data_IF_899907494865
#
_entry.id   IF_899907494865
#
_cell.length_a   1.000
_cell.length_b   1.000
_cell.length_c   1.000
_cell.angle_alpha   90.00
_cell.angle_beta   90.00
_cell.angle_gamma   90.00
#
_symmetry.space_group_name_H-M   'P 1'
#
loop_
_entity.id
_entity.type
_entity.pdbx_description
1 polymer ?
#
# COMPACT_ATOMS: atom_id res chain seq x y z
N UNK A 1 12.89 4.77 -7.68
CA UNK A 1 11.86 5.45 -8.46
C UNK A 1 10.63 5.81 -7.76
N UNK A 2 9.96 6.49 -8.13
CA UNK A 2 8.37 6.69 -7.31
C UNK A 2 7.57 6.98 -7.89
N UNK A 3 6.26 6.77 -8.13
CA UNK A 3 5.23 7.10 -8.99
C UNK A 3 4.45 8.36 -8.34
N UNK A 4 3.84 8.74 -9.26
CA UNK A 4 2.57 9.61 -8.41
C UNK A 4 1.12 9.21 -8.66
N UNK A 5 1.04 8.90 -7.42
CA UNK A 5 -0.74 8.30 -7.76
C UNK A 5 -1.94 9.17 -7.03
N UNK A 6 -3.23 8.78 -7.48
CA UNK A 6 -4.03 9.68 -6.81
C UNK A 6 -5.08 8.64 -6.16
N UNK A 7 -5.48 8.75 -4.48
CA UNK A 7 -6.47 8.33 -4.06
C UNK A 7 -7.44 9.31 -3.17
N UNK A 8 -8.57 8.94 -3.71
CA UNK A 8 -9.66 9.92 -3.56
C UNK A 8 -9.52 11.13 -3.35
N UNK A 9 -8.78 11.31 -4.60
CA UNK A 9 -8.47 13.29 -5.04
C UNK A 9 -7.28 13.91 -4.27
N UNK A 10 -6.51 13.11 -3.87
CA UNK A 10 -5.14 13.55 -3.18
C UNK A 10 -4.82 12.94 -4.00
N UNK A 11 -2.64 13.67 -3.87
CA UNK A 11 -1.96 13.34 -4.77
C UNK A 11 -1.19 12.61 -3.78
N UNK A 12 -0.36 11.43 -3.85
CA UNK A 12 0.69 10.47 -3.07
C UNK A 12 1.84 10.06 -3.78
N UNK A 13 2.84 10.19 -3.68
CA UNK A 13 4.50 9.58 -3.82
C UNK A 13 4.02 7.99 -2.96
N UNK A 14 4.05 7.14 -4.46
CA UNK A 14 4.25 5.67 -4.22
C UNK A 14 5.32 5.12 -4.41
N UNK A 15 6.26 4.41 -3.52
CA UNK A 15 7.75 4.27 -3.93
C UNK A 15 8.01 3.03 -3.23
N UNK A 16 8.94 1.80 -3.59
CA UNK A 16 9.68 1.23 -2.06
C UNK A 16 10.68 1.64 -1.64
N UNK A 17 11.36 0.98 -0.58
CA UNK A 17 11.92 1.64 0.34
C UNK A 17 12.48 0.84 1.04
N UNK A 18 13.94 0.88 1.35
CA UNK A 18 15.07 0.27 2.41
C UNK A 18 14.35 0.47 4.01
N UNK A 19 13.18 -0.07 4.30
CA UNK A 19 12.68 -0.06 5.63
C UNK A 19 12.21 -0.83 7.14
N UNK A 20 12.66 -0.88 7.63
CA UNK A 20 12.17 -1.99 9.21
C UNK A 20 10.85 -2.28 8.56
N UNK A 21 9.80 -1.53 8.36
CA UNK A 21 8.46 -2.06 8.08
C UNK A 21 7.78 -2.72 7.13
N UNK A 22 6.85 -3.44 7.14
CA UNK A 22 6.40 -3.51 5.63
C UNK A 22 5.98 -3.05 4.94
N UNK A 23 5.55 -1.76 5.90
CA UNK A 23 4.88 -0.49 4.89
C UNK A 23 4.40 0.53 5.79
N UNK A 24 4.51 1.99 5.37
CA UNK A 24 3.55 2.69 5.91
C UNK A 24 2.97 3.95 5.12
N UNK A 25 1.90 4.07 5.36
CA UNK A 25 1.54 5.71 4.74
C UNK A 25 1.22 6.49 6.28
N UNK A 26 1.89 7.90 5.14
CA UNK A 26 1.78 9.07 6.23
C UNK A 26 0.09 9.92 6.09
N UNK A 27 0.18 10.67 6.79
CA UNK A 27 -1.66 11.15 6.69
C UNK A 27 -1.91 11.54 6.10
N UNK A 28 -3.06 11.44 5.53
CA UNK A 28 -3.68 12.72 4.22
C UNK A 28 -2.96 13.72 4.44
N UNK A 29 -3.32 14.38 5.73
CA UNK A 29 -3.31 15.51 5.57
C UNK A 29 -1.73 16.45 6.10
N UNK A 30 -0.89 15.81 5.95
CA UNK A 30 0.47 15.67 5.61
C UNK A 30 0.48 16.47 4.13
N UNK A 31 1.79 17.25 4.74
CA UNK A 31 2.17 18.20 3.40
C UNK A 31 2.91 17.25 2.06
N UNK A 32 3.73 15.95 2.88
CA UNK A 32 4.48 15.15 1.67
C UNK A 32 3.30 13.78 1.89
N UNK A 33 2.66 13.88 0.95
CA UNK A 33 1.72 12.16 1.30
C UNK A 33 2.50 11.19 0.18
N UNK A 34 3.13 10.83 1.20
CA UNK A 34 4.03 8.87 0.35
C UNK A 34 3.47 8.27 1.27
N UNK A 35 3.58 6.60 0.61
CA UNK A 35 3.20 5.81 0.58
C UNK A 35 4.90 4.73 0.29
N UNK A 36 4.93 3.77 1.07
CA UNK A 36 6.64 3.41 1.31
C UNK A 36 6.23 1.98 1.77
N UNK A 37 6.77 1.11 0.22
CA UNK A 37 6.42 -0.42 0.62
C UNK A 37 8.19 -0.68 0.68
N UNK A 38 8.34 -1.88 1.43
CA UNK A 38 9.73 -2.68 1.50
C UNK A 38 10.21 -2.61 0.54
N UNK A 39 11.49 -2.86 0.57
CA UNK A 39 12.17 -3.29 -1.06
C UNK A 39 12.42 -5.02 -0.80
N UNK A 40 12.08 -5.43 0.21
CA UNK A 40 12.23 -7.10 0.67
C UNK A 40 10.88 -8.15 0.04
N UNK A 41 9.79 -6.99 0.25
CA UNK A 41 8.49 -7.65 0.16
C UNK A 41 8.32 -8.57 -1.83
N UNK A 42 7.80 -9.43 -1.59
CA UNK A 42 7.63 -9.78 -3.48
C UNK A 42 6.44 -10.57 -3.36
N UNK A 43 5.34 -10.68 -4.46
CA UNK A 43 4.44 -11.73 -4.37
C UNK A 43 3.14 -11.21 -3.82
N UNK A 44 2.67 -12.18 -3.26
CA UNK A 44 1.32 -12.24 -2.69
C UNK A 44 1.67 -10.81 -1.27
N UNK A 45 2.98 -11.49 -0.40
CA UNK A 45 2.66 -10.25 0.76
C UNK A 45 3.08 -9.04 0.34
N UNK A 46 3.68 -8.55 -0.85
CA UNK A 46 4.17 -7.29 -1.55
C UNK A 46 2.60 -6.90 -2.26
N UNK A 47 1.46 -7.38 -2.32
CA UNK A 47 0.20 -7.24 -3.00
C UNK A 47 -0.43 -6.47 -2.09
N UNK A 48 -0.86 -7.29 -0.87
CA UNK A 48 -1.06 -7.24 0.59
C UNK A 48 -0.62 -5.74 1.37
N UNK A 49 0.78 -5.83 1.10
CA UNK A 49 0.81 -4.30 2.13
C UNK A 49 1.00 -3.00 1.03
N UNK A 50 0.61 -3.44 -0.20
CA UNK A 50 0.36 -2.03 -1.23
C UNK A 50 -0.76 -1.87 -0.73
N UNK A 51 -1.68 -2.87 -0.94
CA UNK A 51 -3.32 -2.61 -0.86
C UNK A 51 -3.69 -2.04 0.90
N UNK A 52 -3.08 -2.57 1.75
CA UNK A 52 -2.89 -2.27 2.91
C UNK A 52 -2.57 -0.95 3.21
N UNK A 53 -1.70 -0.53 2.52
CA UNK A 53 -0.88 1.07 2.80
C UNK A 53 -2.37 2.31 2.15
N UNK A 54 -2.64 1.59 0.69
CA UNK A 54 -3.60 2.57 0.17
C UNK A 54 -4.91 2.55 0.55
N UNK A 55 -5.25 1.27 1.14
CA UNK A 55 -6.49 1.77 2.43
C UNK A 55 -6.58 2.37 3.50
N UNK A 56 -5.26 2.60 4.15
CA UNK A 56 -4.85 3.49 4.78
C UNK A 56 -4.75 4.80 4.51
N UNK A 57 -4.60 5.64 3.37
CA UNK A 57 -4.30 6.70 2.35
C UNK A 57 -6.15 6.99 2.12
N UNK A 58 -6.88 5.64 1.86
CA UNK A 58 -8.11 6.42 1.13
C UNK A 58 -9.20 6.41 2.84
N UNK A 59 -8.73 5.70 3.92
CA UNK A 59 -9.63 5.48 4.69
C UNK A 59 -9.10 5.57 5.96
N UNK A 60 -8.07 7.23 6.18
CA UNK A 60 -6.84 6.90 7.51
C UNK A 60 -7.91 6.62 8.79
N UNK A 61 -9.54 6.57 9.07
CA UNK A 61 -10.17 6.45 10.25
C UNK A 61 -10.92 5.10 10.18
N UNK A 62 -10.23 4.16 9.80
CA UNK A 62 -10.88 2.90 9.48
C UNK A 62 -9.80 2.22 10.31
N UNK A 63 -10.70 1.05 11.10
CA UNK A 63 -10.00 0.33 11.75
C UNK A 63 -8.39 -0.12 11.43
N UNK A 64 -7.48 -0.90 12.30
CA UNK A 64 -6.87 -1.98 11.66
C UNK A 64 -7.50 -2.74 11.32
N UNK A 65 -7.68 -3.45 12.10
CA UNK A 65 -8.25 -4.58 11.93
C UNK A 65 -9.05 -5.37 10.76
N UNK A 66 -9.95 -3.77 10.29
CA UNK A 66 -10.68 -3.92 8.99
C UNK A 66 -9.45 -3.94 7.64
N UNK A 67 -8.89 -2.82 7.67
CA UNK A 67 -7.71 -2.68 6.88
C UNK A 67 -7.10 -3.68 6.48
N UNK A 68 -6.75 -4.40 7.55
CA UNK A 68 -5.56 -5.64 7.71
C UNK A 68 -6.02 -6.96 6.85
N UNK A 69 -7.61 -7.11 7.47
CA UNK A 69 -8.56 -8.29 6.88
C UNK A 69 -8.73 -8.09 5.57
N UNK A 70 -8.97 -6.74 4.89
CA UNK A 70 -9.49 -6.57 3.56
C UNK A 70 -8.58 -6.07 2.30
N UNK A 71 -7.10 -5.91 3.54
CA UNK A 71 -6.07 -6.38 2.17
C UNK A 71 -5.49 -7.54 1.93
N UNK A 72 -5.82 -8.53 2.86
CA UNK A 72 -5.32 -9.57 2.86
C UNK A 72 -6.11 -10.39 1.97
N UNK A 73 -7.39 -10.49 2.25
CA UNK A 73 -8.73 -11.27 0.92
C UNK A 73 -8.34 -11.03 -0.59
N UNK A 74 -8.29 -8.93 -0.53
CA UNK A 74 -7.53 -8.41 -1.66
C UNK A 74 -6.52 -9.55 -2.60
N UNK A 75 -5.12 -8.93 -1.59
CA UNK A 75 -4.17 -9.36 -2.29
C UNK A 75 -4.51 -11.36 -2.50
N UNK A 76 -5.36 -11.66 -1.69
CA UNK A 76 -5.42 -13.40 -1.90
C UNK A 76 -6.20 -13.37 -3.52
N UNK A 77 -6.75 -12.90 -3.70
CA UNK A 77 -7.98 -12.69 -4.97
C UNK A 77 -6.78 -12.57 -5.68
N UNK A 78 -6.26 -11.05 -5.67
CA UNK A 78 -5.82 -10.75 -6.67
C UNK A 78 -4.43 -11.75 -7.34
N UNK A 79 -3.90 -12.20 -6.71
CA UNK A 79 -2.75 -13.29 -6.38
C UNK A 79 -3.09 -15.00 -7.30
N UNK A 80 -4.36 -15.33 -6.54
CA UNK A 80 -5.13 -16.08 -7.06
C UNK A 80 -5.30 -15.89 -9.03
N UNK A 81 -5.56 -14.72 -9.15
CA UNK A 81 -6.07 -14.36 -10.82
C UNK A 81 -4.84 -14.04 -11.32
N UNK A 82 -3.60 -14.21 -10.55
CA UNK A 82 -2.36 -14.49 -11.64
C UNK A 82 -1.85 -12.61 -11.79
N UNK A 83 -2.20 -11.84 -11.24
CA UNK A 83 -1.94 -10.39 -10.63
C UNK A 83 -0.20 -11.02 -10.24
N UNK A 84 0.44 -10.18 -10.39
CA UNK A 84 1.72 -9.84 -10.66
C UNK A 84 2.16 -8.16 -10.43
N UNK A 85 2.25 -7.40 -10.03
CA UNK A 85 2.64 -6.12 -9.84
C UNK A 85 4.21 -6.28 -9.87
N UNK A 86 4.82 -7.08 -10.33
CA UNK A 86 6.69 -6.87 -10.38
C UNK A 86 7.50 -5.74 -9.18
N UNK A 87 8.53 -5.18 -9.36
CA UNK A 87 9.15 -4.47 -8.72
C UNK A 87 9.25 -3.21 -9.31
N UNK A 88 8.14 -2.13 -8.31
CA UNK A 88 7.97 -1.47 -9.06
C UNK A 88 8.75 -0.06 -8.35
#
# INVERSE_FOLDING_TARGET
MSHKVTIRSKRWNLRRGNIKDRGYCESPDSKNKSIVISRNLTGEELLEVLIHECLHAATWDSSEQMVSETAKDIARILHRLGCDIGDF
#
